data_IF_465159822527
#
_entry.id   IF_465159822527
#
_cell.length_a   1.000
_cell.length_b   1.000
_cell.length_c   1.000
_cell.angle_alpha   90.00
_cell.angle_beta   90.00
_cell.angle_gamma   90.00
#
_symmetry.space_group_name_H-M   'P 1'
#
loop_
_entity.id
_entity.type
_entity.pdbx_description
1 polymer ?
#
# COMPACT_ATOMS: atom_id res chain seq x y z
N UNK A 1 11.99 9.36 3.94
CA UNK A 1 10.34 9.51 4.83
C UNK A 1 9.57 9.59 4.09
N UNK A 2 8.45 8.48 4.21
CA UNK A 2 6.90 8.22 3.78
C UNK A 2 5.93 9.63 4.05
N UNK A 3 5.60 9.83 2.96
CA UNK A 3 5.10 10.95 3.08
C UNK A 3 3.02 10.64 3.08
N UNK A 4 2.44 10.82 4.09
CA UNK A 4 1.12 10.40 4.35
C UNK A 4 0.28 12.08 4.28
N UNK A 5 0.79 12.61 4.13
CA UNK A 5 0.20 13.95 4.17
C UNK A 5 -1.12 14.05 3.08
N UNK A 6 -1.27 13.46 1.78
CA UNK A 6 -2.79 13.08 1.19
C UNK A 6 -3.57 12.76 1.76
N UNK A 7 -3.33 10.89 2.76
CA UNK A 7 -4.28 10.77 3.78
C UNK A 7 -4.44 11.17 5.25
N UNK A 8 -3.56 12.21 5.84
CA UNK A 8 -4.05 12.90 7.14
C UNK A 8 -4.67 14.11 6.77
N UNK A 9 -5.00 14.48 5.27
CA UNK A 9 -6.35 15.04 4.78
C UNK A 9 -7.57 15.06 5.21
N UNK A 10 -7.41 13.80 5.00
CA UNK A 10 -8.87 12.33 4.67
C UNK A 10 -9.34 12.40 5.94
N UNK A 11 -8.37 12.04 7.15
CA UNK A 11 -8.52 11.35 8.09
C UNK A 11 -7.67 11.97 9.41
N UNK A 12 -7.15 13.37 9.36
CA UNK A 12 -6.36 13.62 10.41
C UNK A 12 -5.52 13.83 10.84
N UNK A 13 -4.83 13.83 11.94
CA UNK A 13 -3.34 13.95 11.99
C UNK A 13 -2.80 12.53 12.22
N UNK A 14 -1.71 12.42 11.56
CA UNK A 14 -0.77 11.57 11.46
C UNK A 14 0.17 10.92 13.55
N UNK A 15 -0.87 9.58 13.44
CA UNK A 15 -0.52 8.91 15.22
C UNK A 15 1.17 8.07 14.60
N UNK A 16 1.49 7.54 15.57
CA UNK A 16 2.53 6.63 16.36
C UNK A 16 3.05 6.21 14.50
N UNK A 17 3.91 6.48 14.07
CA UNK A 17 4.92 5.47 13.19
C UNK A 17 5.65 4.33 13.61
N UNK A 18 5.24 3.38 12.94
CA UNK A 18 6.51 2.41 12.87
C UNK A 18 7.32 2.10 12.09
N UNK A 19 8.65 1.40 11.90
CA UNK A 19 9.29 0.85 10.93
C UNK A 19 9.93 -0.36 10.88
N UNK A 20 9.94 -1.23 10.52
CA UNK A 20 10.50 -2.34 10.51
C UNK A 20 11.34 -2.43 8.86
N UNK A 21 12.64 -3.21 8.88
CA UNK A 21 13.42 -3.28 7.86
C UNK A 21 13.98 -5.30 8.13
N UNK A 22 13.70 -6.06 6.89
CA UNK A 22 14.63 -6.97 7.49
C UNK A 22 15.08 -7.36 5.78
N UNK A 23 16.31 -8.14 5.88
CA UNK A 23 16.98 -8.92 4.99
C UNK A 23 17.08 -10.32 4.72
N UNK A 24 16.64 -11.57 4.25
CA UNK A 24 17.20 -12.79 4.25
C UNK A 24 17.07 -13.05 2.55
N UNK A 25 18.54 -13.45 2.48
CA UNK A 25 19.13 -13.85 1.20
C UNK A 25 19.46 -12.34 0.42
N UNK A 26 18.81 -12.97 -0.54
CA UNK A 26 18.89 -11.63 -1.89
C UNK A 26 17.52 -10.57 -1.84
N UNK A 27 16.62 -10.87 -0.40
CA UNK A 27 15.45 -9.85 -0.35
C UNK A 27 15.72 -9.33 0.46
N UNK A 28 15.44 -7.81 0.13
CA UNK A 28 15.09 -7.18 1.15
C UNK A 28 13.40 -6.68 1.38
N UNK A 29 12.97 -6.88 3.13
CA UNK A 29 11.16 -6.39 3.08
C UNK A 29 11.52 -5.22 4.06
N UNK A 30 10.85 -3.90 3.73
CA UNK A 30 10.14 -3.14 4.66
C UNK A 30 8.99 -2.65 4.68
N UNK A 31 8.55 -2.62 5.94
CA UNK A 31 7.35 -2.37 6.72
C UNK A 31 7.15 -0.70 7.53
N UNK A 32 6.32 0.07 7.14
CA UNK A 32 6.14 1.02 7.60
C UNK A 32 4.17 1.27 8.03
N UNK A 33 4.11 1.43 9.67
CA UNK A 33 2.42 1.20 9.48
C UNK A 33 2.45 2.30 10.06
N UNK A 34 1.75 3.19 10.06
CA UNK A 34 1.54 4.30 10.38
C UNK A 34 -0.25 4.85 11.07
N UNK A 35 -1.12 4.50 11.85
CA UNK A 35 -2.37 5.37 12.58
C UNK A 35 -2.66 6.85 11.82
N UNK A 36 -3.77 6.84 11.36
CA UNK A 36 -4.03 8.68 10.79
C UNK A 36 -5.66 8.47 11.99
N UNK A 37 -6.07 9.79 12.07
CA UNK A 37 -7.07 10.27 13.08
C UNK A 37 -6.96 9.54 14.10
N UNK A 38 -8.06 9.90 14.63
CA UNK A 38 -8.98 9.35 16.19
C UNK A 38 -9.84 8.15 15.95
N UNK A 39 -9.63 7.73 17.23
CA UNK A 39 -10.68 6.47 17.50
C UNK A 39 -12.06 7.35 17.69
N UNK A 40 -12.98 6.02 17.40
CA UNK A 40 -12.93 5.34 16.83
C UNK A 40 -12.81 5.53 15.27
N UNK A 41 -12.63 6.06 14.77
CA UNK A 41 -12.59 6.77 13.13
C UNK A 41 -11.69 6.65 12.45
N UNK A 42 -10.45 6.21 13.25
CA UNK A 42 -9.17 6.33 12.82
C UNK A 42 -8.92 5.22 11.71
N UNK A 43 -7.67 4.94 10.75
CA UNK A 43 -7.14 3.88 9.63
C UNK A 43 -5.60 3.57 10.25
N UNK A 44 -5.51 2.74 9.65
CA UNK A 44 -4.02 2.00 10.03
C UNK A 44 -3.72 1.82 9.10
N UNK A 45 -2.67 2.23 8.25
CA UNK A 45 -2.04 2.59 6.98
C UNK A 45 -0.71 1.45 6.65
N UNK A 46 -0.75 0.86 6.06
CA UNK A 46 0.59 -0.09 5.85
C UNK A 46 0.80 0.07 4.75
N UNK A 47 2.67 0.49 4.80
CA UNK A 47 3.02 0.17 3.26
C UNK A 47 4.24 -0.96 3.94
N UNK A 48 4.00 -2.09 2.50
CA UNK A 48 4.99 -3.14 2.45
C UNK A 48 6.05 -2.92 1.50
N UNK A 49 7.14 -2.85 1.41
CA UNK A 49 7.67 -3.16 -0.10
C UNK A 49 9.03 -4.07 0.19
N UNK A 50 8.86 -5.09 -0.94
CA UNK A 50 9.33 -6.14 -0.87
C UNK A 50 10.54 -5.89 -1.88
N UNK A 51 11.54 -5.90 -1.92
CA UNK A 51 12.87 -5.93 -3.16
C UNK A 51 13.39 -6.96 -2.49
N UNK A 52 13.38 -7.69 -4.45
CA UNK A 52 13.57 -9.02 -4.62
C UNK A 52 14.74 -8.96 -5.63
N UNK A 53 14.96 -10.65 -5.92
CA UNK A 53 15.96 -10.61 -7.22
C UNK A 53 15.19 -10.06 -8.82
N UNK A 54 16.27 -9.81 -9.89
CA UNK A 54 15.84 -9.27 -10.89
C UNK A 54 14.48 -10.02 -11.27
N UNK A 55 13.18 -9.07 -11.50
CA UNK A 55 11.93 -9.77 -12.46
C UNK A 55 11.12 -10.02 -11.58
N UNK A 56 11.56 -10.44 -10.34
CA UNK A 56 10.56 -11.08 -9.01
C UNK A 56 9.82 -10.44 -8.76
N UNK A 57 9.64 -8.73 -8.78
CA UNK A 57 8.70 -8.07 -8.45
C UNK A 57 7.31 -8.09 -9.62
N UNK A 58 7.83 -8.69 -10.59
CA UNK A 58 6.59 -8.22 -11.54
C UNK A 58 5.61 -9.61 -11.62
N UNK A 59 6.62 -11.06 -11.21
CA UNK A 59 6.52 -12.31 -11.10
C UNK A 59 5.51 -12.21 -10.13
N UNK A 60 5.86 -11.69 -8.56
CA UNK A 60 4.60 -11.59 -7.44
C UNK A 60 3.33 -10.63 -7.57
N UNK A 61 3.46 -9.82 -8.98
CA UNK A 61 2.29 -9.14 -9.24
C UNK A 61 1.45 -9.51 -9.80
N UNK A 62 2.29 -10.19 -10.61
CA UNK A 62 0.94 -11.56 -11.96
C UNK A 62 0.35 -12.33 -11.30
N UNK A 63 1.33 -12.78 -10.03
CA UNK A 63 0.82 -13.87 -9.29
C UNK A 63 -0.56 -13.70 -8.40
N UNK A 64 -0.01 -12.85 -7.96
CA UNK A 64 -1.35 -11.90 -6.70
C UNK A 64 -2.17 -11.31 -7.21
N UNK A 65 -2.36 -10.95 -8.63
CA UNK A 65 -3.48 -10.03 -9.17
C UNK A 65 -4.08 -11.44 -9.64
N UNK A 66 -3.68 -12.11 -10.00
CA UNK A 66 -4.24 -13.67 -10.51
C UNK A 66 -5.47 -14.33 -9.19
N UNK A 67 -4.66 -14.31 -8.32
CA UNK A 67 -5.52 -14.42 -7.00
C UNK A 67 -6.86 -13.79 -7.06
N UNK A 68 -6.00 -12.17 -7.07
CA UNK A 68 -7.28 -11.66 -6.46
C UNK A 68 -8.33 -10.83 -7.73
N UNK A 69 -7.95 -11.45 -8.86
CA UNK A 69 -9.02 -11.13 -9.87
C UNK A 69 -10.41 -12.93 -9.89
N UNK A 70 -9.87 -13.81 -9.32
CA UNK A 70 -10.80 -14.52 -9.01
C UNK A 70 -12.08 -14.25 -7.79
N UNK A 71 -11.40 -13.70 -6.78
CA UNK A 71 -12.05 -12.81 -5.78
C UNK A 71 -12.64 -11.76 -5.25
N UNK A 72 -11.56 -10.55 -5.96
CA UNK A 72 -12.39 -9.17 -5.37
C UNK A 72 -12.44 -8.49 -7.19
N UNK A 73 -12.54 -7.12 -7.13
CA UNK A 73 -12.84 -6.16 -8.19
C UNK A 73 -11.52 -5.50 -7.89
N UNK A 74 -10.48 -5.61 -9.41
CA UNK A 74 -9.82 -5.35 -9.40
C UNK A 74 -9.63 -3.87 -10.41
N UNK A 75 -9.29 -2.47 -9.90
CA UNK A 75 -9.28 -1.20 -10.84
C UNK A 75 -8.19 -0.91 -11.04
N UNK A 76 -7.47 -1.10 -12.32
CA UNK A 76 -6.39 -0.48 -13.06
C UNK A 76 -5.82 0.53 -12.26
N UNK A 77 -4.43 1.29 -11.69
CA UNK A 77 -4.35 2.74 -11.97
C UNK A 77 -3.13 3.02 -12.56
N UNK A 78 -3.63 4.02 -13.35
CA UNK A 78 -2.27 4.23 -14.57
C UNK A 78 -0.98 5.30 -14.24
N UNK A 79 -0.21 4.83 -14.59
CA UNK A 79 1.31 5.73 -14.44
C UNK A 79 2.21 5.87 -13.57
N UNK A 80 1.45 4.74 -12.48
CA UNK A 80 1.76 4.48 -11.34
C UNK A 80 3.03 2.82 -11.44
N UNK A 81 4.00 3.13 -11.14
CA UNK A 81 5.15 1.96 -11.19
C UNK A 81 4.71 1.37 -12.51
N UNK A 82 5.70 0.45 -13.08
CA UNK A 82 5.25 -0.58 -14.11
C UNK A 82 4.13 -1.37 -14.67
N UNK A 83 3.52 -1.28 -12.86
CA UNK A 83 2.23 -1.40 -12.80
C UNK A 83 1.06 -1.26 -11.98
N UNK A 84 0.23 -1.03 -11.77
CA UNK A 84 -0.58 -1.15 -10.32
C UNK A 84 -1.96 -1.30 -10.24
N UNK A 85 -2.93 -1.92 -9.16
CA UNK A 85 -4.07 -1.67 -8.93
C UNK A 85 -4.90 -1.36 -7.94
N UNK A 86 -5.67 -0.90 -7.64
CA UNK A 86 -6.63 -0.86 -6.05
C UNK A 86 -7.47 -2.09 -6.45
N UNK A 87 -8.05 -2.30 -4.74
CA UNK A 87 -9.11 -3.56 -4.69
C UNK A 87 -9.09 -3.04 -3.11
N UNK A 88 -10.77 -3.60 -2.74
CA UNK A 88 -11.26 -3.57 -1.22
C UNK A 88 -11.43 -5.05 -0.74
N UNK A 89 -11.10 -5.39 0.21
CA UNK A 89 -11.63 -6.51 0.81
C UNK A 89 -12.06 -6.12 2.35
N UNK A 90 -11.71 -7.49 2.90
CA UNK A 90 -12.25 -7.14 4.26
C UNK A 90 -11.73 -6.62 5.40
N UNK A 91 -10.38 -6.81 5.07
CA UNK A 91 -9.24 -5.94 5.77
C UNK A 91 -9.09 -4.73 5.82
N UNK A 92 -9.61 -4.05 4.49
CA UNK A 92 -9.84 -2.57 4.07
C UNK A 92 -9.64 -2.33 2.48
N UNK A 93 -9.19 -1.24 2.00
CA UNK A 93 -8.84 -0.63 0.67
C UNK A 93 -6.99 -1.16 0.46
N UNK A 94 -6.99 -1.46 -0.54
CA UNK A 94 -5.14 -1.92 -1.19
C UNK A 94 -5.23 -1.19 -2.36
N UNK A 95 -3.61 -1.00 -2.48
CA UNK A 95 -3.02 -0.37 -3.55
C UNK A 95 -1.68 -1.17 -3.58
N UNK A 96 -1.91 -1.78 -4.96
CA UNK A 96 -0.83 -2.72 -5.02
C UNK A 96 0.22 -2.01 -6.15
N UNK A 97 1.50 -2.01 -6.29
CA UNK A 97 2.36 -1.86 -7.14
C UNK A 97 3.47 -2.47 -7.64
N UNK A 98 3.54 -2.42 -8.59
CA UNK A 98 5.58 -3.13 -9.00
C UNK A 98 6.06 -2.82 -10.02
N UNK A 99 7.30 -2.38 -9.84
CA UNK A 99 8.18 -1.85 -10.68
C UNK A 99 9.78 -2.38 -10.25
N UNK A 100 9.87 -3.02 -11.62
CA UNK A 100 11.28 -3.68 -12.24
C UNK A 100 11.30 -5.06 -10.82
N UNK A 101 12.15 -5.04 -9.88
CA UNK A 101 12.46 -6.10 -8.63
C UNK A 101 11.83 -6.15 -7.09
N UNK A 102 10.89 -4.58 -7.68
CA UNK A 102 10.15 -3.97 -6.31
C UNK A 102 8.81 -4.50 -6.26
N UNK A 103 8.32 -5.01 -5.53
CA UNK A 103 6.81 -5.33 -4.98
C UNK A 103 6.29 -4.15 -3.91
N UNK A 104 5.38 -3.42 -4.05
CA UNK A 104 4.64 -2.34 -3.26
C UNK A 104 3.49 -2.99 -2.77
N UNK A 105 2.93 -3.43 -1.37
CA UNK A 105 1.50 -3.24 -1.08
C UNK A 105 1.23 -1.94 -0.04
N UNK A 106 -0.01 -1.00 -0.53
CA UNK A 106 -0.13 0.21 0.67
C UNK A 106 -1.81 -0.73 1.27
N UNK A 107 -1.53 -0.87 2.15
CA UNK A 107 -3.53 -1.48 2.84
C UNK A 107 -4.13 -0.23 3.77
N UNK A 108 -4.82 0.29 3.85
CA UNK A 108 -5.86 1.15 4.79
C UNK A 108 -6.78 0.55 4.98
N UNK A 109 -6.70 0.39 6.51
CA UNK A 109 -7.44 -0.57 7.31
C UNK A 109 -7.80 -0.01 8.09
N UNK A 110 -9.27 -0.17 8.50
CA UNK A 110 -10.25 1.08 9.75
C UNK A 110 -10.15 0.28 10.84
N UNK A 111 -9.69 1.64 11.72
CA UNK A 111 -9.63 0.62 13.25
C UNK A 111 -10.93 0.24 13.87
N UNK A 112 -12.14 0.32 13.25
CA UNK A 112 -13.48 0.09 13.44
C UNK A 112 -14.34 -0.80 12.78
N UNK A 113 -13.94 -2.22 13.35
CA UNK A 113 -14.77 -2.65 12.83
C UNK A 113 -16.22 -2.45 11.92
N UNK A 114 -16.64 -3.34 10.78
CA UNK A 114 -17.43 -2.89 10.25
C UNK A 114 -17.63 -1.58 9.83
N UNK A 115 -16.77 -0.84 10.18
CA UNK A 115 -16.54 0.72 9.34
C UNK A 115 -17.13 0.55 7.35
N UNK A 116 -17.71 1.63 7.58
CA UNK A 116 -18.16 1.54 5.85
C UNK A 116 -16.92 1.89 5.00
N UNK A 117 -16.76 0.95 3.48
CA UNK A 117 -15.96 1.35 2.59
C UNK A 117 -15.97 2.95 2.25
N UNK A 118 -14.41 3.47 2.44
CA UNK A 118 -14.30 4.38 1.72
C UNK A 118 -14.04 4.59 0.53
N UNK A 119 -15.08 5.62 -0.46
CA UNK A 119 -14.59 5.74 -1.45
C UNK A 119 -13.64 6.92 -2.48
N UNK A 120 -13.38 7.81 -0.87
CA UNK A 120 -12.46 8.61 -1.16
C UNK A 120 -11.31 8.86 -0.92
N UNK A 121 -10.23 7.20 -1.12
CA UNK A 121 -9.56 6.54 -0.55
C UNK A 121 -8.07 6.32 -1.85
N UNK A 122 -8.95 6.15 -3.05
CA UNK A 122 -8.23 6.02 -3.74
C UNK A 122 -6.99 6.71 -4.21
N UNK A 123 -7.43 7.80 -4.80
CA UNK A 123 -6.39 9.04 -4.95
C UNK A 123 -5.57 9.26 -4.40
N UNK A 124 -6.25 9.86 -2.89
CA UNK A 124 -4.78 9.84 -1.44
C UNK A 124 -3.93 8.81 -1.28
N UNK A 125 -4.30 7.42 -1.53
CA UNK A 125 -4.00 5.97 -1.55
C UNK A 125 -2.84 6.01 -2.83
N UNK A 126 -3.15 6.09 -4.10
CA UNK A 126 -2.48 6.28 -5.09
C UNK A 126 -0.86 7.27 -5.19
N UNK A 127 -1.16 8.69 -4.15
CA UNK A 127 -0.30 9.62 -4.41
C UNK A 127 1.28 8.97 -2.87
N UNK A 128 0.09 8.29 -2.00
CA UNK A 128 1.08 7.61 -0.95
C UNK A 128 1.87 6.52 -1.30
N UNK A 129 1.27 5.55 -2.86
CA UNK A 129 2.20 4.85 -3.50
C UNK A 129 3.29 5.26 -3.80
N UNK A 130 2.90 6.56 -4.91
CA UNK A 130 4.23 7.24 -5.62
C UNK A 130 5.39 7.46 -4.74
N UNK A 131 4.88 8.61 -4.16
CA UNK A 131 5.88 9.01 -3.04
C UNK A 131 6.57 7.71 -2.55
N UNK A 132 5.99 6.67 -1.73
CA UNK A 132 6.57 5.88 -1.45
C UNK A 132 7.88 4.73 -2.48
N UNK A 133 7.54 4.82 -3.52
CA UNK A 133 7.70 3.85 -5.05
C UNK A 133 9.39 5.23 -5.17
N UNK A 134 8.80 6.38 -5.34
CA UNK A 134 9.95 7.44 -5.35
C UNK A 134 10.86 7.37 -4.44
N UNK A 135 10.68 7.53 -3.01
CA UNK A 135 11.59 7.03 -2.09
C UNK A 135 12.64 5.94 -2.05
N UNK A 136 11.89 4.86 -2.31
CA UNK A 136 12.50 3.75 -2.70
C UNK A 136 13.04 3.46 -3.91
N UNK A 137 12.97 4.20 -4.68
CA UNK A 137 14.38 4.34 -5.75
C UNK A 137 15.60 5.28 -5.62
N UNK A 138 15.33 6.33 -5.08
CA UNK A 138 16.80 6.81 -4.89
C UNK A 138 17.63 6.30 -3.57
#
# INVERSE_FOLDING_TARGET
>A
MLDFRPLSEVFGAVGRQQHQARAVGGTSNLTCASTLGQLPHGVVVTVQATVGPPDSGRVMYEGLRRVYDETESLTDIAELGAGAYQYDDAAGRHVVVYDANLYLTLTAAPLRLNAAPRNDLAEPMSHVAAAALTALRA
#
